data_IF_369761326991
#
_entry.id   IF_369761326991
#
_cell.length_a   1.000
_cell.length_b   1.000
_cell.length_c   1.000
_cell.angle_alpha   90.00
_cell.angle_beta   90.00
_cell.angle_gamma   90.00
#
_symmetry.space_group_name_H-M   'P 1'
#
loop_
_entity.id
_entity.type
_entity.pdbx_description
1 polymer ?
#
# COMPACT_ATOMS: atom_id res chain seq x y z
N UNK A 1 -29.46 2.38 38.09
CA UNK A 1 -30.28 3.49 36.70
C UNK A 1 -29.87 2.37 34.85
N UNK A 2 -31.06 1.96 34.47
CA UNK A 2 -31.26 1.16 33.49
C UNK A 2 -30.88 1.57 32.16
N UNK A 3 -30.08 1.89 31.68
CA UNK A 3 -29.80 2.67 30.62
C UNK A 3 -30.16 2.13 29.61
N UNK A 4 -31.37 2.30 29.11
CA UNK A 4 -31.99 2.30 27.71
C UNK A 4 -31.12 2.61 26.18
N UNK A 5 -30.49 1.83 25.60
CA UNK A 5 -29.88 1.80 24.53
C UNK A 5 -30.75 1.77 23.77
N UNK A 6 -31.38 3.17 23.32
CA UNK A 6 -32.74 3.33 22.27
C UNK A 6 -32.09 3.03 20.58
N UNK A 7 -32.79 1.89 20.71
CA UNK A 7 -33.12 1.01 19.28
C UNK A 7 -33.40 2.14 18.18
N UNK A 8 -32.71 2.42 17.61
CA UNK A 8 -32.77 3.21 16.00
C UNK A 8 -33.01 2.23 15.19
N UNK A 9 -33.96 2.47 14.11
CA UNK A 9 -34.29 1.80 13.33
C UNK A 9 -32.94 2.10 12.33
N UNK A 10 -32.48 1.65 11.92
CA UNK A 10 -31.43 1.17 10.45
C UNK A 10 -32.23 2.96 9.64
N UNK A 11 -33.36 2.34 9.52
CA UNK A 11 -33.43 4.08 7.89
C UNK A 11 -33.40 5.22 9.10
N UNK A 12 -33.55 5.34 10.09
CA UNK A 12 -33.47 6.67 10.41
C UNK A 12 -31.73 7.10 10.86
N UNK A 13 -30.89 6.09 10.44
CA UNK A 13 -29.20 5.89 10.60
C UNK A 13 -28.90 6.43 9.67
N UNK A 14 -29.24 5.14 8.50
CA UNK A 14 -28.54 4.80 7.18
C UNK A 14 -28.00 6.19 6.69
N UNK A 15 -29.63 7.16 6.30
CA UNK A 15 -28.55 8.65 5.54
C UNK A 15 -27.47 9.03 6.55
N UNK A 16 -26.89 9.24 7.55
CA UNK A 16 -25.90 9.66 8.12
C UNK A 16 -25.07 8.94 7.74
N UNK A 17 -25.37 7.62 7.39
CA UNK A 17 -23.73 6.80 7.43
C UNK A 17 -23.41 7.17 6.00
N UNK A 18 -24.55 7.50 5.27
CA UNK A 18 -24.26 7.58 3.86
C UNK A 18 -23.56 9.17 3.54
N UNK A 19 -24.09 10.08 3.98
CA UNK A 19 -23.25 11.55 4.02
C UNK A 19 -21.67 11.32 4.59
N UNK A 20 -21.54 10.73 5.48
CA UNK A 20 -20.45 10.23 6.36
C UNK A 20 -19.66 9.40 5.21
N UNK A 21 -19.67 8.56 5.02
CA UNK A 21 -19.12 7.97 4.08
C UNK A 21 -18.89 9.04 2.48
N UNK A 22 -19.39 9.43 2.29
CA UNK A 22 -19.30 10.65 1.46
C UNK A 22 -18.31 11.76 1.26
N UNK A 23 -17.81 12.21 2.93
CA UNK A 23 -16.85 13.08 3.24
C UNK A 23 -16.06 12.58 3.24
N UNK A 24 -15.42 10.91 3.41
CA UNK A 24 -14.36 10.09 3.42
C UNK A 24 -13.74 10.19 2.12
N UNK A 25 -14.45 10.35 1.28
CA UNK A 25 -13.89 9.85 -0.49
C UNK A 25 -13.35 11.05 -0.70
N UNK A 26 -13.41 12.45 0.02
CA UNK A 26 -12.79 13.96 -0.61
C UNK A 26 -11.38 13.78 -0.17
N UNK A 27 -11.12 12.92 0.91
CA UNK A 27 -9.05 12.81 1.70
C UNK A 27 -8.65 12.12 0.63
N UNK A 28 -8.57 12.18 -0.90
CA UNK A 28 -7.58 11.73 -1.42
C UNK A 28 -6.46 12.20 -0.99
N UNK A 29 -5.54 11.83 -0.55
CA UNK A 29 -3.66 12.35 -0.44
C UNK A 29 -3.57 12.14 -1.39
N UNK A 30 -2.76 13.47 -2.15
CA UNK A 30 -2.28 13.38 -3.46
C UNK A 30 -1.24 12.50 -3.50
N UNK A 31 -1.51 11.51 -3.95
CA UNK A 31 0.52 10.54 -4.15
C UNK A 31 0.33 10.36 -5.71
N UNK A 32 1.82 10.65 -5.03
CA UNK A 32 3.47 11.13 -6.74
C UNK A 32 2.32 9.84 -7.34
N UNK A 33 2.40 10.51 -8.88
CA UNK A 33 1.91 9.45 -10.39
C UNK A 33 2.76 8.23 -10.43
N UNK A 34 2.46 7.60 -9.57
CA UNK A 34 3.08 6.12 -9.71
C UNK A 34 2.76 5.86 -11.42
N UNK A 35 3.53 5.42 -12.23
CA UNK A 35 3.46 5.11 -13.45
C UNK A 35 2.53 4.01 -13.56
N UNK A 36 1.40 3.93 -14.07
CA UNK A 36 0.22 3.39 -14.64
C UNK A 36 0.79 2.12 -14.89
N UNK A 37 0.67 1.31 -13.87
CA UNK A 37 0.67 -0.10 -14.03
C UNK A 37 -1.10 -0.71 -14.20
N UNK A 38 -1.30 -1.24 -15.29
CA UNK A 38 -2.90 -1.44 -15.80
C UNK A 38 -3.54 -2.34 -14.93
N UNK A 39 -2.48 -3.00 -13.84
CA UNK A 39 -2.78 -4.30 -13.04
C UNK A 39 -3.51 -3.76 -11.63
N UNK A 40 -4.46 -3.88 -11.56
CA UNK A 40 -5.03 -3.73 -9.62
C UNK A 40 -4.18 -4.47 -8.61
N UNK A 41 -3.24 -3.81 -7.67
CA UNK A 41 -2.79 -5.33 -7.05
C UNK A 41 -3.90 -5.94 -6.35
N UNK A 42 -3.36 -7.25 -6.65
CA UNK A 42 -4.69 -8.18 -5.99
C UNK A 42 -3.53 -8.83 -5.20
N UNK A 43 -3.94 -9.56 -3.98
CA UNK A 43 -3.90 -10.71 -2.80
C UNK A 43 -2.53 -11.74 -3.63
N UNK A 44 -3.03 -12.42 -4.57
CA UNK A 44 -2.35 -13.31 -5.16
C UNK A 44 -1.05 -12.55 -6.24
N UNK A 45 -1.17 -12.03 -6.69
CA UNK A 45 -0.01 -10.56 -7.14
C UNK A 45 0.88 -10.41 -6.14
N UNK A 46 0.24 -9.52 -5.21
CA UNK A 46 1.63 -9.14 -3.75
C UNK A 46 2.11 -10.20 -3.43
N UNK A 47 1.60 -11.59 -3.19
CA UNK A 47 2.24 -12.71 -2.99
C UNK A 47 3.51 -13.66 -3.90
N UNK A 48 2.69 -13.24 -4.99
CA UNK A 48 3.75 -13.94 -5.98
C UNK A 48 5.03 -12.77 -6.14
N UNK A 49 4.79 -11.39 -5.52
CA UNK A 49 6.50 -10.50 -6.22
C UNK A 49 6.96 -10.86 -4.41
N UNK A 50 6.48 -11.21 -3.55
CA UNK A 50 6.69 -11.42 -2.28
C UNK A 50 7.74 -12.72 -2.59
N UNK A 51 7.29 -13.99 -3.20
CA UNK A 51 8.27 -15.18 -3.57
C UNK A 51 9.12 -14.86 -4.44
N UNK A 52 9.24 -13.69 -5.73
CA UNK A 52 9.98 -13.53 -6.49
C UNK A 52 11.30 -12.96 -5.63
N UNK A 53 10.65 -12.57 -4.63
CA UNK A 53 12.14 -11.58 -3.83
C UNK A 53 12.62 -12.34 -3.02
N UNK A 54 12.34 -13.30 -2.79
CA UNK A 54 12.43 -14.48 -1.52
C UNK A 54 11.93 -14.02 -0.31
N UNK A 55 11.15 -13.48 -0.05
CA UNK A 55 10.42 -12.98 1.05
C UNK A 55 9.76 -13.58 1.78
N UNK A 56 9.50 -14.82 2.65
CA UNK A 56 9.08 -15.20 3.66
C UNK A 56 7.30 -14.57 4.10
N UNK A 57 6.30 -15.73 3.91
CA UNK A 57 5.14 -14.98 4.34
C UNK A 57 5.05 -14.92 5.60
N UNK A 58 5.56 -15.10 6.81
CA UNK A 58 6.09 -14.91 8.17
C UNK A 58 6.29 -13.22 8.31
N UNK A 59 7.18 -12.69 7.22
CA UNK A 59 7.80 -11.10 7.29
C UNK A 59 6.89 -10.59 6.54
N UNK A 60 5.65 -10.77 6.13
CA UNK A 60 4.86 -10.04 5.58
C UNK A 60 4.40 -8.99 6.96
N UNK A 61 4.11 -9.13 7.88
CA UNK A 61 3.50 -8.37 9.38
C UNK A 61 4.51 -7.69 9.48
N UNK A 62 5.71 -7.52 9.37
CA UNK A 62 6.94 -5.76 9.04
C UNK A 62 6.89 -5.46 8.32
N UNK A 63 5.75 -5.59 6.97
CA UNK A 63 6.15 -5.37 5.44
C UNK A 63 4.72 -4.50 4.98
N UNK A 64 5.10 -3.47 4.44
CA UNK A 64 3.43 -2.90 3.39
C UNK A 64 3.32 -3.43 2.00
N UNK A 65 2.42 -3.34 1.60
CA UNK A 65 2.34 -3.64 -0.09
C UNK A 65 3.00 -2.61 -0.75
N UNK A 66 3.41 -1.25 -0.39
CA UNK A 66 4.07 -0.46 -0.80
C UNK A 66 5.42 -0.66 -0.98
N UNK A 67 6.18 -1.16 0.43
CA UNK A 67 7.78 -1.50 0.25
C UNK A 67 8.11 -2.72 -0.80
N UNK A 68 7.00 -3.70 -1.01
CA UNK A 68 7.10 -5.23 -1.57
C UNK A 68 7.41 -4.55 -2.98
N UNK A 69 6.25 -3.85 -3.00
CA UNK A 69 6.05 -2.97 -4.66
C UNK A 69 7.38 -2.40 -5.26
N UNK A 70 8.02 -1.41 -4.63
CA UNK A 70 8.82 -0.80 -4.43
C UNK A 70 10.47 -1.79 -4.50
N UNK A 71 10.80 -2.72 -3.72
CA UNK A 71 11.49 -3.74 -3.57
C UNK A 71 11.18 -4.45 -5.25
N UNK A 72 10.59 -4.70 -5.37
CA UNK A 72 10.03 -5.49 -6.87
C UNK A 72 10.54 -4.57 -7.83
N UNK A 73 10.15 -3.64 -7.89
CA UNK A 73 10.56 -2.38 -8.79
C UNK A 73 11.68 -2.11 -9.24
N UNK A 74 12.76 -2.08 -7.84
CA UNK A 74 14.04 -2.17 -7.66
C UNK A 74 15.04 -3.71 -8.19
N UNK A 75 14.13 -4.44 -7.89
CA UNK A 75 14.96 -5.75 -8.42
C UNK A 75 15.13 -5.73 -10.05
N UNK A 76 13.94 -5.59 -10.59
CA UNK A 76 14.12 -5.23 -12.40
C UNK A 76 14.89 -4.40 -12.37
N UNK A 77 15.37 -3.37 -12.15
CA UNK A 77 16.43 -2.20 -11.92
C UNK A 77 17.60 -2.79 -12.24
N UNK A 78 18.28 -3.41 -11.29
CA UNK A 78 19.20 -4.11 -11.20
C UNK A 78 19.85 -5.22 -12.53
N UNK A 79 19.65 -4.96 -13.64
CA UNK A 79 19.82 -5.48 -14.81
C UNK A 79 19.77 -4.88 -15.87
N UNK A 80 19.64 -3.39 -15.48
CA UNK A 80 19.93 -1.85 -15.66
C UNK A 80 21.27 -1.36 -16.04
N UNK A 81 21.83 -1.72 -16.89
CA UNK A 81 23.61 -1.35 -17.37
C UNK A 81 23.75 -0.24 -17.68
N UNK A 82 22.67 0.98 -18.29
CA UNK A 82 22.48 2.28 -18.38
C UNK A 82 22.86 3.33 -16.94
N UNK A 83 22.70 2.71 -15.96
CA UNK A 83 23.15 3.69 -14.36
C UNK A 83 24.37 3.96 -14.61
N UNK A 84 24.95 5.33 -14.97
CA UNK A 84 26.19 6.26 -15.30
C UNK A 84 26.84 5.87 -13.87
N UNK A 85 26.64 5.16 -13.01
CA UNK A 85 27.52 4.90 -11.71
C UNK A 85 26.35 4.49 -10.91
N UNK A 86 27.21 3.49 -10.42
CA UNK A 86 26.77 2.36 -9.46
C UNK A 86 26.95 3.17 -7.87
N UNK A 87 26.21 3.00 -7.00
CA UNK A 87 26.62 3.50 -5.37
C UNK A 87 27.21 2.66 -5.33
N UNK A 88 28.53 3.13 -4.46
CA UNK A 88 29.62 1.98 -3.62
C UNK A 88 29.57 2.09 -2.19
N UNK A 89 29.95 1.07 -1.68
CA UNK A 89 29.78 1.28 -0.03
C UNK A 89 30.32 2.25 0.47
N UNK A 90 31.72 3.41 -0.16
CA UNK A 90 32.11 4.46 0.12
C UNK A 90 30.75 5.37 0.46
N UNK A 91 30.21 5.77 -0.76
CA UNK A 91 28.66 6.86 -1.05
C UNK A 91 27.72 6.40 0.19
N UNK A 92 27.68 4.93 0.76
CA UNK A 92 26.74 5.24 1.84
C UNK A 92 27.53 5.33 3.43
N UNK A 93 28.45 5.10 3.06
CA UNK A 93 29.38 5.15 4.53
C UNK A 93 29.82 6.70 4.50
N UNK A 94 29.44 7.70 4.05
CA UNK A 94 29.78 9.14 3.74
C UNK A 94 28.62 9.58 4.27
N UNK A 95 27.27 9.12 4.58
CA UNK A 95 25.90 9.66 4.80
C UNK A 95 25.65 9.67 6.56
#
# INVERSE_FOLDING_TARGET
>A
MKSLFSTFSIYQVLPKIIELWGLNVQTDVSSKKLRPTDRQMTTPLLLLRCVQLGISIRDLDLLTIGMVNDMYAESGNNEYKGYSQMATQSDMDAF
#
